data_IF_573197637397
#
_entry.id   IF_573197637397
#
_cell.length_a   1.000
_cell.length_b   1.000
_cell.length_c   1.000
_cell.angle_alpha   90.00
_cell.angle_beta   90.00
_cell.angle_gamma   90.00
#
_symmetry.space_group_name_H-M   'P 1'
#
loop_
_entity.id
_entity.type
_entity.pdbx_description
1 polymer ?
#
# COMPACT_ATOMS: atom_id res chain seq x y z
N UNK A 1 -16.63 44.85 -41.02
CA UNK A 1 -17.02 43.53 -40.92
C UNK A 1 -15.81 43.33 -40.01
N UNK A 2 -15.84 42.85 -39.01
CA UNK A 2 -14.43 42.25 -37.61
C UNK A 2 -13.84 40.69 -38.67
N UNK A 3 -13.12 40.14 -38.33
CA UNK A 3 -12.44 39.13 -37.60
C UNK A 3 -10.64 39.11 -37.65
N UNK A 4 -9.95 39.05 -36.28
CA UNK A 4 -9.00 38.36 -35.54
C UNK A 4 -8.89 37.74 -35.90
N UNK A 5 -7.97 36.71 -36.32
CA UNK A 5 -7.78 35.44 -36.40
C UNK A 5 -6.60 34.98 -35.13
N UNK A 6 -7.02 35.19 -34.11
CA UNK A 6 -6.41 34.76 -33.10
C UNK A 6 -5.79 33.13 -33.17
N UNK A 7 -4.25 33.25 -33.60
CA UNK A 7 -3.76 31.60 -33.31
C UNK A 7 -3.76 31.06 -31.76
N UNK A 8 -4.62 30.82 -31.78
CA UNK A 8 -4.83 29.64 -30.30
C UNK A 8 -3.55 28.64 -30.24
N UNK A 9 -2.31 28.79 -29.58
CA UNK A 9 -1.30 27.71 -29.22
C UNK A 9 -2.29 26.49 -28.57
N UNK A 10 -2.41 25.54 -28.66
CA UNK A 10 -2.62 24.21 -28.63
C UNK A 10 -1.26 23.30 -27.97
N UNK A 11 -0.36 23.48 -27.24
CA UNK A 11 0.58 22.93 -26.90
C UNK A 11 0.01 21.23 -26.68
N UNK A 12 0.44 20.03 -27.21
CA UNK A 12 -0.07 18.72 -27.00
C UNK A 12 1.16 18.36 -25.95
N UNK A 13 1.18 18.49 -25.15
CA UNK A 13 1.47 18.23 -24.00
C UNK A 13 1.20 16.83 -24.12
N UNK A 14 0.99 15.40 -24.83
CA UNK A 14 1.16 14.38 -24.13
C UNK A 14 1.87 13.78 -22.73
N UNK A 15 1.81 14.39 -21.76
CA UNK A 15 2.25 13.80 -20.75
C UNK A 15 1.14 12.75 -20.33
N UNK A 16 1.84 11.38 -20.09
CA UNK A 16 1.47 9.83 -19.77
C UNK A 16 0.27 10.37 -18.81
N UNK A 17 -0.71 10.91 -18.34
CA UNK A 17 -1.68 10.80 -16.93
C UNK A 17 -1.35 9.63 -16.67
N UNK A 18 -0.48 9.86 -15.65
CA UNK A 18 -0.64 8.49 -14.30
C UNK A 18 -1.30 8.53 -14.12
N UNK A 19 -2.23 7.33 -13.54
CA UNK A 19 -3.24 7.31 -13.25
C UNK A 19 -3.09 7.62 -11.79
N UNK A 20 -4.25 7.76 -10.38
CA UNK A 20 -4.15 7.98 -9.44
C UNK A 20 -2.97 6.98 -8.34
N UNK A 21 -2.74 7.60 -7.73
CA UNK A 21 -2.58 6.19 -6.46
C UNK A 21 -3.64 5.41 -6.09
N UNK A 22 -3.46 4.32 -5.66
CA UNK A 22 -4.44 3.22 -4.65
C UNK A 22 -4.85 4.79 -3.53
N UNK A 23 -6.03 4.31 -3.16
CA UNK A 23 -6.54 5.21 -1.89
C UNK A 23 -7.77 4.11 -1.27
N UNK A 24 -7.42 3.88 -0.33
CA UNK A 24 -8.88 4.04 1.35
C UNK A 24 -9.85 4.67 0.48
N UNK A 25 -11.09 4.72 0.73
CA UNK A 25 -12.12 5.50 0.50
C UNK A 25 -12.03 6.71 1.78
N UNK A 26 -11.27 6.39 2.74
CA UNK A 26 -11.81 7.57 3.66
C UNK A 26 -10.19 8.52 3.35
N UNK A 27 -9.21 7.46 2.59
CA UNK A 27 -7.77 8.81 2.68
C UNK A 27 -6.70 8.45 3.23
N UNK A 28 -6.45 7.66 4.30
CA UNK A 28 -6.41 7.56 5.45
C UNK A 28 -4.74 6.32 5.49
N UNK A 29 -5.05 6.05 4.32
CA UNK A 29 -4.20 4.62 3.40
C UNK A 29 -4.17 5.12 2.06
N UNK A 30 -3.04 5.18 1.48
CA UNK A 30 -2.77 5.50 0.02
C UNK A 30 -1.51 5.11 -0.57
N UNK A 31 -1.21 4.49 -1.62
CA UNK A 31 -0.36 3.73 -2.24
C UNK A 31 0.75 4.77 -3.00
N UNK A 32 1.23 5.81 -2.56
CA UNK A 32 1.45 6.92 -3.37
C UNK A 32 2.76 6.81 -2.69
N UNK A 33 4.01 7.49 -3.42
CA UNK A 33 5.52 7.76 -2.98
C UNK A 33 5.45 8.45 -1.60
N UNK A 34 4.41 9.71 -1.51
CA UNK A 34 5.03 10.16 -0.01
C UNK A 34 4.46 9.63 1.18
N UNK A 35 3.23 8.77 1.13
CA UNK A 35 3.18 8.16 2.34
C UNK A 35 3.89 6.58 2.11
N UNK A 36 4.36 5.66 1.35
CA UNK A 36 6.19 5.06 1.92
C UNK A 36 7.07 5.75 1.72
N UNK A 37 7.44 6.77 1.47
CA UNK A 37 8.63 7.98 2.34
C UNK A 37 8.35 8.08 3.55
N UNK A 38 7.15 8.69 4.33
CA UNK A 38 6.47 8.40 5.81
C UNK A 38 6.97 7.30 6.49
N UNK A 39 6.61 5.95 6.02
CA UNK A 39 6.55 4.78 6.33
C UNK A 39 8.35 4.45 6.66
N UNK A 40 9.44 5.10 5.67
CA UNK A 40 10.36 4.89 5.67
C UNK A 40 11.19 5.53 6.53
N UNK A 41 10.84 6.51 6.99
CA UNK A 41 10.70 7.40 8.43
C UNK A 41 11.16 6.42 10.04
N UNK A 42 9.63 5.59 9.37
CA UNK A 42 9.48 4.91 10.33
C UNK A 42 9.72 3.31 10.94
N UNK A 43 10.20 3.13 9.84
CA UNK A 43 9.92 1.51 9.89
C UNK A 43 10.75 0.95 10.43
N UNK A 44 12.40 1.67 11.34
CA UNK A 44 12.89 0.79 12.24
C UNK A 44 12.72 1.14 13.27
N UNK A 45 11.71 2.25 13.97
CA UNK A 45 10.57 1.78 15.10
C UNK A 45 9.60 1.03 14.71
N UNK A 46 9.32 0.73 13.99
CA UNK A 46 8.28 -0.08 13.82
C UNK A 46 8.33 -1.65 13.81
N UNK A 47 9.55 -1.94 13.46
CA UNK A 47 10.29 -3.11 13.73
C UNK A 47 11.63 -3.38 13.29
N UNK A 48 12.22 -4.89 13.95
CA UNK A 48 13.61 -5.34 13.70
C UNK A 48 13.90 -5.38 12.49
N UNK A 49 12.95 -5.60 11.44
CA UNK A 49 12.81 -5.46 10.21
C UNK A 49 12.55 -4.63 9.13
N UNK A 50 13.06 -4.36 8.08
CA UNK A 50 11.81 -3.60 7.53
C UNK A 50 11.68 -4.21 6.07
N UNK A 51 10.36 -3.39 5.69
CA UNK A 51 9.82 -4.21 4.60
C UNK A 51 9.88 -2.86 3.66
N UNK A 52 10.84 -3.26 2.46
CA UNK A 52 10.68 -2.60 0.96
C UNK A 52 9.41 -2.55 0.00
N UNK A 53 9.13 -1.55 -0.64
CA UNK A 53 8.26 -1.41 -1.51
C UNK A 53 8.07 -2.63 -2.37
N UNK A 54 6.72 -3.35 -2.29
CA UNK A 54 6.31 -4.16 -3.26
C UNK A 54 5.98 -3.95 -4.62
N UNK A 55 6.56 -4.63 -5.45
CA UNK A 55 6.15 -4.62 -7.02
C UNK A 55 5.40 -5.47 -8.01
N UNK A 56 4.24 -5.20 -8.67
CA UNK A 56 4.18 -6.57 -9.33
C UNK A 56 3.38 -7.15 -9.21
N UNK A 57 2.64 -7.19 -7.75
CA UNK A 57 1.46 -8.35 -7.38
C UNK A 57 0.06 -7.96 -7.57
N UNK A 58 -0.44 -8.65 -8.07
CA UNK A 58 -2.03 -8.13 -8.54
C UNK A 58 -2.51 -7.34 -9.82
N UNK A 59 -3.60 -7.60 -9.93
CA UNK A 59 -4.13 -6.32 -10.72
C UNK A 59 -4.92 -4.77 -10.01
N UNK A 60 -4.43 -4.06 -11.00
CA UNK A 60 -5.12 -2.64 -9.74
C UNK A 60 -6.02 -2.77 -9.10
N UNK A 61 -7.58 -3.80 -9.79
CA UNK A 61 -8.49 -3.95 -8.90
C UNK A 61 -8.00 -4.94 -7.58
N UNK A 62 -7.19 -5.35 -7.78
CA UNK A 62 -7.10 -6.74 -6.90
C UNK A 62 -6.63 -5.63 -5.96
N UNK A 63 -5.72 -5.18 -5.82
CA UNK A 63 -4.64 -3.83 -4.78
C UNK A 63 -5.88 -2.84 -4.28
N UNK A 64 -6.23 -2.83 -5.02
CA UNK A 64 -7.68 -1.16 -4.01
C UNK A 64 -8.42 -2.66 -3.45
N UNK A 65 -9.02 -3.46 -3.69
CA UNK A 65 -9.77 -4.44 -3.01
C UNK A 65 -8.94 -5.13 -1.57
N UNK A 66 -7.94 -5.70 -2.07
CA UNK A 66 -6.93 -5.48 -0.58
C UNK A 66 -6.52 -3.87 0.52
N UNK A 67 -6.18 -3.17 -0.29
CA UNK A 67 -6.23 -1.98 0.60
C UNK A 67 -7.76 -1.91 1.26
N UNK A 68 -8.68 -1.86 0.69
CA UNK A 68 -10.05 -1.25 1.48
C UNK A 68 -10.10 -2.22 2.76
N UNK A 69 -9.87 -3.54 2.12
CA UNK A 69 -10.06 -4.85 2.82
C UNK A 69 -9.63 -4.36 3.76
N UNK A 70 -8.05 -4.38 4.47
CA UNK A 70 -6.75 -3.82 5.15
C UNK A 70 -7.95 -2.56 5.97
N UNK A 71 -7.96 -1.73 5.25
CA UNK A 71 -8.73 -0.50 5.79
C UNK A 71 -9.69 -0.67 6.68
N UNK A 72 -10.54 -1.87 6.30
CA UNK A 72 -12.24 -1.67 7.11
C UNK A 72 -11.39 -2.94 8.24
N UNK A 73 -10.30 -2.68 8.53
CA UNK A 73 -10.12 -3.64 9.70
C UNK A 73 -10.02 -2.75 11.29
N UNK A 74 -10.67 -3.34 12.53
CA UNK A 74 -10.59 -2.75 13.57
C UNK A 74 -9.36 -3.11 14.21
N UNK A 75 -8.31 -1.81 14.14
CA UNK A 75 -6.84 -2.39 14.62
C UNK A 75 -6.56 -1.57 15.96
N UNK A 76 -5.93 -2.32 16.35
CA UNK A 76 -5.39 -1.33 18.17
C UNK A 76 -4.56 0.17 17.74
N UNK A 77 -4.54 0.60 18.33
CA UNK A 77 -4.62 1.71 18.22
C UNK A 77 -2.90 2.05 18.51
N UNK A 78 -2.65 1.21 19.33
CA UNK A 78 -1.01 1.50 20.02
C UNK A 78 0.06 0.82 19.57
N UNK A 79 -0.27 -0.05 18.91
CA UNK A 79 0.31 -1.33 17.95
C UNK A 79 0.83 -1.26 16.93
N UNK A 80 1.60 -2.06 16.90
CA UNK A 80 2.41 -1.99 15.42
C UNK A 80 1.39 -3.10 14.44
N UNK A 81 1.09 -3.27 13.37
CA UNK A 81 -0.02 -4.51 12.85
C UNK A 81 0.66 -4.54 11.26
N UNK A 82 1.22 -6.05 10.89
CA UNK A 82 1.54 -6.02 9.86
C UNK A 82 0.98 -6.82 9.15
N UNK A 83 0.66 -6.63 7.88
CA UNK A 83 0.12 -7.33 6.57
C UNK A 83 0.38 -7.95 5.40
N UNK A 84 -0.23 -9.25 5.09
CA UNK A 84 0.46 -9.75 3.40
C UNK A 84 -0.80 -9.86 3.38
N UNK A 85 -0.89 -9.99 1.48
CA UNK A 85 -2.11 -10.73 0.97
C UNK A 85 -2.16 -11.12 0.12
N UNK A 86 -2.70 -12.53 -0.02
CA UNK A 86 -2.52 -12.90 -1.48
C UNK A 86 -3.51 -12.78 -2.50
N UNK A 87 -3.61 -12.00 -3.66
CA UNK A 87 -4.09 -11.38 -4.12
C UNK A 87 -4.99 -11.95 -5.30
N UNK A 88 -4.66 -12.97 -5.46
CA UNK A 88 -5.59 -14.14 -6.38
C UNK A 88 -6.74 -14.44 -5.77
N UNK A 89 -6.82 -14.75 -4.29
CA UNK A 89 -7.65 -14.74 -3.58
C UNK A 89 -9.00 -13.79 -2.46
N UNK A 90 -7.39 -12.92 -2.33
CA UNK A 90 -8.28 -11.49 -1.68
C UNK A 90 -8.49 -11.68 -0.21
N UNK A 91 -7.16 -12.91 0.21
CA UNK A 91 -7.57 -13.63 1.51
C UNK A 91 -6.17 -12.42 2.41
N UNK A 92 -6.60 -11.54 3.28
CA UNK A 92 -5.20 -11.37 4.35
C UNK A 92 -5.10 -12.16 5.08
N UNK A 93 -3.55 -11.91 5.77
CA UNK A 93 -2.62 -12.64 6.39
C UNK A 93 -2.20 -10.91 7.43
N UNK A 94 -2.54 -11.34 8.74
CA UNK A 94 -2.83 -9.68 9.61
C UNK A 94 -1.93 -10.54 10.76
N UNK A 95 -0.84 -9.72 11.41
CA UNK A 95 -0.14 -10.11 12.50
C UNK A 95 -0.02 -8.75 13.57
N UNK A 96 -0.53 -8.67 14.74
CA UNK A 96 -0.29 -7.67 15.37
C UNK A 96 0.56 -8.10 16.54
N UNK A 97 1.62 -7.34 16.60
CA UNK A 97 2.57 -6.97 17.18
C UNK A 97 2.38 -7.04 18.93
N UNK A 98 2.77 -7.94 19.96
CA UNK A 98 2.71 -7.79 21.67
C UNK A 98 3.11 -6.29 21.48
N UNK A 99 4.47 -5.92 21.19
CA UNK A 99 4.67 -4.85 21.40
C UNK A 99 4.32 -3.81 20.65
N UNK A 100 4.66 -2.54 20.58
CA UNK A 100 4.66 -1.82 19.90
C UNK A 100 5.41 -1.52 18.45
N UNK A 101 6.71 -2.22 18.86
CA UNK A 101 7.71 -2.35 17.57
C UNK A 101 7.79 -3.95 17.67
N UNK A 102 7.58 -4.17 15.98
CA UNK A 102 7.27 -5.95 16.17
C UNK A 102 8.62 -6.81 16.04
N UNK A 103 9.29 -7.75 16.74
CA UNK A 103 10.18 -8.58 16.41
C UNK A 103 10.50 -9.88 15.28
N UNK A 104 11.29 -9.57 14.71
CA UNK A 104 11.68 -10.02 13.13
C UNK A 104 10.32 -11.20 12.79
N UNK A 105 10.39 -12.20 13.85
CA UNK A 105 9.15 -12.75 13.80
C UNK A 105 7.66 -12.82 13.23
N UNK A 106 7.12 -11.90 14.04
CA UNK A 106 6.03 -11.02 14.08
C UNK A 106 5.97 -10.81 12.74
N UNK A 107 6.84 -9.90 12.15
CA UNK A 107 6.74 -9.08 11.32
C UNK A 107 6.92 -9.94 9.92
N UNK A 108 7.53 -11.60 9.73
CA UNK A 108 7.22 -12.71 8.88
C UNK A 108 6.32 -13.25 8.92
N UNK A 109 5.79 -13.08 9.79
CA UNK A 109 4.83 -13.97 9.97
C UNK A 109 3.57 -14.21 9.15
N UNK A 110 2.89 -12.87 9.22
CA UNK A 110 1.91 -13.13 7.68
C UNK A 110 1.91 -13.41 6.38
N UNK A 111 3.71 -13.08 6.05
CA UNK A 111 3.79 -13.50 4.71
C UNK A 111 4.17 -14.88 4.71
N UNK A 112 4.65 -15.81 5.82
CA UNK A 112 4.76 -16.87 5.89
C UNK A 112 3.78 -17.75 6.31
N UNK A 113 2.22 -17.40 6.48
CA UNK A 113 1.57 -18.24 6.68
C UNK A 113 0.99 -17.82 5.42
N UNK A 114 0.64 -16.91 4.59
CA UNK A 114 0.39 -16.68 3.04
C UNK A 114 1.13 -17.76 2.40
N UNK A 115 2.09 -17.72 2.42
CA UNK A 115 3.21 -18.75 1.59
C UNK A 115 2.86 -20.00 1.80
N UNK A 116 2.81 -20.30 3.47
CA UNK A 116 2.02 -21.85 3.23
C UNK A 116 1.15 -22.70 2.74
N UNK A 117 0.16 -21.45 3.16
CA UNK A 117 -1.20 -22.04 1.94
C UNK A 117 -1.72 -21.68 0.74
N UNK A 118 -1.08 -20.65 0.51
CA UNK A 118 -0.87 -20.23 -0.73
C UNK A 118 0.10 -21.09 -2.11
N UNK A 119 1.31 -20.80 -1.39
CA UNK A 119 2.43 -21.30 -2.55
C UNK A 119 3.00 -19.80 -3.93
N UNK A 120 2.25 -19.18 -3.51
CA UNK A 120 2.24 -17.81 -4.35
C UNK A 120 2.02 -16.60 -4.26
N UNK A 121 2.10 -15.60 -4.93
CA UNK A 121 2.19 -14.58 -4.64
C UNK A 121 1.28 -13.96 -3.30
N UNK A 122 2.38 -13.78 -2.56
CA UNK A 122 2.19 -13.15 -0.68
C UNK A 122 3.29 -12.29 -0.57
N UNK A 123 2.78 -11.01 -1.40
CA UNK A 123 3.54 -9.16 -0.88
C UNK A 123 3.10 -8.81 0.31
N UNK A 124 3.97 -8.46 0.88
CA UNK A 124 3.29 -7.32 2.38
C UNK A 124 2.28 -6.39 1.74
N UNK A 125 1.50 -6.19 2.27
CA UNK A 125 0.16 -5.28 1.69
C UNK A 125 -0.08 -3.82 2.29
N UNK A 126 0.43 -3.92 3.80
CA UNK A 126 0.30 -2.84 4.36
C UNK A 126 0.75 -2.77 6.01
N UNK A 127 1.03 -2.25 6.55
CA UNK A 127 1.50 -1.75 7.91
C UNK A 127 0.62 -0.62 8.80
N UNK A 128 0.83 -0.84 9.78
CA UNK A 128 0.23 0.14 11.20
C UNK A 128 1.12 0.22 11.97
N UNK A 129 0.80 1.20 12.12
CA UNK A 129 2.39 1.81 13.52
C UNK A 129 1.80 3.13 14.18
N UNK A 130 1.09 2.48 15.05
CA UNK A 130 0.13 3.12 16.10
C UNK A 130 -0.91 3.72 15.58
N UNK A 131 -1.81 4.60 15.17
CA UNK A 131 -2.74 4.78 14.60
C UNK A 131 -2.68 5.22 13.22
N UNK A 132 -1.54 5.66 12.59
CA UNK A 132 -0.99 5.75 11.20
C UNK A 132 -1.16 4.56 10.60
N UNK A 133 -1.97 4.23 9.50
CA UNK A 133 -1.48 2.92 8.10
C UNK A 133 -0.40 3.49 7.21
N UNK A 134 0.45 2.34 6.45
CA UNK A 134 1.17 2.99 5.67
C UNK A 134 1.07 1.40 4.39
N UNK A 135 1.00 2.10 3.24
CA UNK A 135 0.48 0.67 2.10
C UNK A 135 1.42 0.79 1.64
N UNK A 136 2.44 -0.46 1.08
CA UNK A 136 3.85 -0.93 1.03
C UNK A 136 3.57 -1.52 -0.34
N UNK A 137 2.52 -1.01 -1.40
CA UNK A 137 1.98 -1.43 -2.72
C UNK A 137 2.80 -0.29 -3.79
N UNK A 138 3.17 -1.18 -4.44
CA UNK A 138 3.29 0.12 -5.66
C UNK A 138 1.99 -0.16 -6.15
N UNK A 139 1.43 0.68 -7.21
CA UNK A 139 0.29 0.40 -8.04
C UNK A 139 0.73 -0.38 -9.03
N UNK A 140 -0.22 -1.31 -9.88
CA UNK A 140 0.00 -2.20 -10.73
C UNK A 140 0.43 -1.90 -12.21
N UNK A 141 -0.03 -0.68 -12.17
CA UNK A 141 -0.23 0.54 -13.38
C UNK A 141 1.17 2.11 -13.31
N UNK A 142 1.78 1.80 -12.43
CA UNK A 142 2.95 3.10 -12.48
C UNK A 142 4.41 2.09 -12.92
#
# INVERSE_FOLDING_TARGET
MIVLAALAVASILFGERRKPPLASADGHLSCDSTQYLEYNKIMAAAGEMTVGRQVGSGTREQQQRMLDAFQALALPKEKSVIAAGHFPTGKLYVTTCENERCTFDEMGTPRRTCGRENWDDCPYLAMQFREKRYCLLQPADQ
#
